data_IF_054524672652
#
_entry.id   IF_054524672652
#
_cell.length_a   1.000
_cell.length_b   1.000
_cell.length_c   1.000
_cell.angle_alpha   90.00
_cell.angle_beta   90.00
_cell.angle_gamma   90.00
#
_symmetry.space_group_name_H-M   'P 1'
#
loop_
_entity.id
_entity.type
_entity.pdbx_description
1 polymer ?
#
# COMPACT_ATOMS: atom_id res chain seq x y z
N UNK A 1 -9.27 -2.05 -10.35
CA UNK A 1 -9.17 -2.61 -8.65
C UNK A 1 -8.29 -2.51 -8.31
N UNK A 2 -7.20 -3.43 -8.78
CA UNK A 2 -5.84 -3.40 -8.52
C UNK A 2 -4.93 -2.28 -9.71
N UNK A 3 -4.01 -1.31 -8.88
CA UNK A 3 -3.36 -0.85 -9.34
C UNK A 3 -1.89 -0.81 -9.37
N UNK A 4 -0.75 -1.70 -10.55
CA UNK A 4 0.63 -1.99 -10.28
C UNK A 4 1.31 -2.05 -11.21
N UNK A 5 2.24 -1.99 -11.09
CA UNK A 5 3.61 -1.64 -12.21
C UNK A 5 4.48 -3.00 -11.69
N UNK A 6 5.34 -3.00 -12.93
CA UNK A 6 6.63 -4.06 -13.13
C UNK A 6 7.87 -3.08 -12.89
N UNK A 7 8.97 -3.89 -12.49
CA UNK A 7 10.08 -3.46 -12.14
C UNK A 7 11.31 -4.44 -12.34
N UNK A 8 12.45 -4.12 -12.86
CA UNK A 8 13.74 -4.86 -12.62
C UNK A 8 15.18 -4.37 -12.01
N UNK A 9 14.41 -3.73 -10.34
CA UNK A 9 14.84 -2.80 -9.25
C UNK A 9 14.77 -4.68 -8.50
N UNK A 10 15.58 -4.44 -7.55
CA UNK A 10 16.17 -5.91 -6.38
C UNK A 10 15.04 -5.14 -5.51
N UNK A 11 14.35 -6.19 -4.81
CA UNK A 11 14.06 -5.96 -3.37
C UNK A 11 14.45 -4.84 -2.72
N UNK A 12 15.62 -4.70 -2.48
CA UNK A 12 16.15 -3.69 -1.72
C UNK A 12 16.13 -1.96 -2.21
N UNK A 13 16.43 -2.42 -3.24
CA UNK A 13 16.38 -1.30 -4.04
C UNK A 13 14.72 -0.53 -4.23
N UNK A 14 14.08 -1.69 -4.68
CA UNK A 14 12.37 -1.02 -4.17
C UNK A 14 11.91 -0.53 -2.70
N UNK A 15 12.54 -1.51 -1.85
CA UNK A 15 12.23 -1.19 -0.77
C UNK A 15 12.50 0.89 -0.01
N UNK A 16 14.05 0.95 -0.19
CA UNK A 16 14.35 2.04 -0.71
C UNK A 16 13.89 3.20 -1.21
N UNK A 17 13.44 2.83 -2.43
CA UNK A 17 12.73 3.75 -3.26
C UNK A 17 11.14 3.72 -2.67
N UNK A 18 10.34 3.11 -2.32
CA UNK A 18 9.56 3.23 -1.96
C UNK A 18 9.21 3.89 -0.73
N UNK A 19 10.06 3.70 0.41
CA UNK A 19 10.26 4.80 1.51
C UNK A 19 10.47 6.10 1.17
N UNK A 20 10.97 6.50 0.09
CA UNK A 20 11.43 8.14 0.26
C UNK A 20 10.21 8.28 -1.13
N UNK A 21 9.43 7.74 -1.96
CA UNK A 21 8.53 7.77 -2.55
C UNK A 21 7.31 7.94 -1.67
N UNK A 22 7.30 7.61 -0.40
CA UNK A 22 6.07 8.05 0.54
C UNK A 22 6.45 9.12 1.59
N UNK A 23 7.95 9.21 1.73
CA UNK A 23 8.32 10.65 2.55
C UNK A 23 8.07 11.72 1.75
N UNK A 24 7.78 11.60 0.01
CA UNK A 24 7.67 13.26 -0.57
C UNK A 24 5.83 12.83 -0.80
N UNK A 25 5.36 12.37 -0.81
CA UNK A 25 4.02 12.26 -0.76
C UNK A 25 3.60 13.15 0.69
N UNK A 26 4.07 12.96 1.72
CA UNK A 26 3.71 12.72 3.11
C UNK A 26 3.21 11.53 3.93
N UNK A 27 3.53 9.98 3.55
CA UNK A 27 3.26 9.08 4.11
C UNK A 27 4.48 8.33 4.69
N UNK A 28 3.92 7.86 6.16
CA UNK A 28 4.74 7.54 7.13
C UNK A 28 4.31 5.60 6.47
N UNK A 29 6.11 5.02 6.45
CA UNK A 29 5.74 3.25 6.46
C UNK A 29 4.96 3.12 7.58
N UNK A 30 4.41 3.06 8.75
CA UNK A 30 4.21 2.21 9.56
C UNK A 30 4.51 0.78 10.23
N UNK A 31 4.93 -0.15 9.36
CA UNK A 31 5.44 -1.12 9.24
C UNK A 31 5.46 -2.32 8.11
N UNK A 32 6.16 -3.18 8.04
CA UNK A 32 6.44 -4.01 6.83
C UNK A 32 6.28 -5.64 7.08
N UNK A 33 5.75 -6.41 6.44
CA UNK A 33 5.42 -7.62 6.39
C UNK A 33 5.77 -8.34 5.63
N UNK A 34 7.03 -9.07 6.33
CA UNK A 34 7.53 -9.98 4.85
C UNK A 34 7.06 -11.46 5.25
N UNK A 35 5.83 -11.63 4.40
CA UNK A 35 5.30 -13.04 4.40
C UNK A 35 5.95 -14.25 4.19
N UNK A 36 6.78 -13.72 3.61
CA UNK A 36 8.09 -15.67 3.14
C UNK A 36 8.40 -15.86 4.16
N UNK A 37 9.08 -14.68 5.32
CA UNK A 37 9.57 -15.23 6.37
C UNK A 37 8.99 -15.86 7.56
N UNK A 38 7.61 -14.71 7.95
CA UNK A 38 6.72 -15.44 8.71
C UNK A 38 5.81 -16.69 8.40
N UNK A 39 5.71 -17.10 7.52
CA UNK A 39 5.57 -18.23 6.88
C UNK A 39 6.46 -19.59 7.10
N UNK A 40 7.61 -19.31 6.21
CA UNK A 40 8.55 -20.08 6.65
C UNK A 40 9.39 -20.05 8.40
N UNK A 41 8.64 -19.33 9.26
CA UNK A 41 9.85 -19.53 10.72
C UNK A 41 8.01 -19.82 11.18
N UNK A 42 6.99 -20.55 10.49
CA UNK A 42 5.77 -21.33 11.16
C UNK A 42 5.83 -22.60 10.77
N UNK A 43 7.54 -22.93 9.86
CA UNK A 43 7.08 -24.10 9.31
C UNK A 43 6.45 -24.44 7.98
N UNK A 44 5.70 -23.49 7.14
CA UNK A 44 5.20 -22.98 6.11
C UNK A 44 6.24 -22.97 4.98
N UNK A 45 6.26 -23.66 3.76
CA UNK A 45 6.96 -23.48 2.94
C UNK A 45 6.84 -22.60 2.01
N UNK A 46 7.17 -20.89 1.62
CA UNK A 46 6.65 -20.55 0.29
C UNK A 46 8.08 -19.82 -0.06
N UNK A 47 8.24 -19.82 -1.39
CA UNK A 47 9.51 -19.60 -2.01
C UNK A 47 9.41 -17.86 -2.80
N UNK A 48 8.39 -17.85 -2.75
CA UNK A 48 8.18 -16.31 -3.55
C UNK A 48 8.58 -14.93 -2.48
N UNK A 49 9.58 -14.35 -3.01
CA UNK A 49 9.67 -12.77 -1.97
C UNK A 49 7.75 -12.37 -2.08
N UNK A 50 7.52 -12.16 -0.74
CA UNK A 50 5.84 -10.90 -0.41
C UNK A 50 6.16 -9.97 0.66
N UNK A 51 6.26 -8.62 0.46
CA UNK A 51 6.43 -7.70 1.62
C UNK A 51 4.96 -6.86 1.48
N UNK A 52 4.61 -6.59 2.53
CA UNK A 52 3.02 -5.85 2.68
C UNK A 52 3.77 -4.64 3.30
N UNK A 53 3.52 -3.52 2.50
CA UNK A 53 4.27 -2.04 3.64
C UNK A 53 3.09 -1.47 3.70
N UNK A 54 3.15 -1.36 4.86
CA UNK A 54 1.43 -0.49 5.63
C UNK A 54 2.11 0.84 5.81
N UNK A 55 1.24 1.69 5.01
CA UNK A 55 1.96 3.19 4.50
C UNK A 55 0.52 4.57 5.25
N UNK A 56 0.82 5.49 5.54
CA UNK A 56 -0.80 5.79 6.43
C UNK A 56 0.06 7.62 6.28
N UNK A 57 -0.87 8.13 6.20
CA UNK A 57 -1.17 9.90 5.70
C UNK A 57 -2.06 10.37 7.32
N UNK A 58 -1.76 11.00 7.94
CA UNK A 58 -2.37 10.63 9.36
C UNK A 58 -3.44 12.13 8.81
N UNK A 59 -3.48 13.17 8.24
CA UNK A 59 -4.79 13.92 7.67
C UNK A 59 -5.06 13.26 7.45
N UNK A 60 -5.50 11.98 5.97
CA UNK A 60 -6.68 11.32 5.10
C UNK A 60 -6.80 10.18 6.22
N UNK A 61 -6.36 9.64 7.28
CA UNK A 61 -6.64 8.57 8.25
C UNK A 61 -8.27 9.47 8.56
N UNK A 62 -7.55 10.57 9.76
CA UNK A 62 -8.49 11.56 10.16
C UNK A 62 -9.93 11.93 9.50
N UNK A 63 -9.99 12.06 8.52
CA UNK A 63 -10.93 12.68 7.49
C UNK A 63 -11.85 11.59 7.50
N UNK A 64 -11.50 10.66 6.78
CA UNK A 64 -12.44 9.29 6.60
C UNK A 64 -12.58 8.66 8.12
N UNK A 65 -11.92 8.42 8.96
CA UNK A 65 -12.35 8.01 10.27
C UNK A 65 -13.45 8.73 10.88
N UNK A 66 -13.23 10.06 10.81
CA UNK A 66 -14.77 10.91 11.08
C UNK A 66 -15.52 10.83 10.42
N UNK A 67 -16.11 10.33 9.24
CA UNK A 67 -17.16 10.54 8.66
C UNK A 67 -17.41 8.55 9.44
N UNK A 68 -17.23 7.32 9.31
CA UNK A 68 -16.95 6.43 9.71
C UNK A 68 -15.59 5.54 10.17
N UNK A 69 -15.93 5.52 11.34
CA UNK A 69 -14.82 4.54 12.71
C UNK A 69 -14.85 2.93 12.00
N UNK A 70 -15.58 2.36 11.60
CA UNK A 70 -15.63 0.99 10.98
C UNK A 70 -14.49 1.01 9.53
N UNK A 71 -14.21 2.23 8.82
CA UNK A 71 -13.49 2.23 8.26
C UNK A 71 -11.97 2.04 8.26
N UNK A 72 -11.52 1.97 9.67
CA UNK A 72 -10.85 1.37 10.62
C UNK A 72 -10.12 -0.03 10.50
N UNK A 73 -10.82 -0.71 9.69
CA UNK A 73 -10.90 -2.26 9.13
C UNK A 73 -10.12 -2.23 7.87
N UNK A 74 -9.60 -1.38 6.96
CA UNK A 74 -9.25 -0.98 5.86
C UNK A 74 -7.86 0.09 5.86
N UNK A 75 -7.75 0.44 6.66
CA UNK A 75 -6.45 1.52 7.55
C UNK A 75 -5.68 -0.38 8.03
N UNK A 76 -4.07 0.77 8.02
CA UNK A 76 -3.47 1.68 7.23
C UNK A 76 -3.53 0.85 5.58
N UNK A 77 -3.46 2.42 4.76
CA UNK A 77 -3.27 1.73 3.39
C UNK A 77 -2.33 0.33 3.07
N UNK A 78 -2.16 -0.03 2.17
CA UNK A 78 -1.01 -1.10 2.10
C UNK A 78 -0.47 -0.97 0.39
N UNK A 79 0.79 -1.18 0.48
CA UNK A 79 1.39 -1.55 -1.11
C UNK A 79 2.31 -2.74 -0.50
N UNK A 80 2.03 -3.49 -1.66
CA UNK A 80 2.78 -4.95 -1.88
C UNK A 80 4.20 -5.06 -3.00
N UNK A 81 4.80 -5.71 -2.11
CA UNK A 81 6.18 -6.30 -3.32
C UNK A 81 6.06 -7.19 -3.41
N UNK A 82 5.74 -7.55 -4.69
CA UNK A 82 6.06 -9.39 -4.89
C UNK A 82 6.78 -9.75 -5.98
N UNK A 83 7.65 -11.02 -6.05
CA UNK A 83 8.43 -11.67 -7.12
C UNK A 83 7.32 -12.08 -7.93
N UNK A 84 7.98 -11.68 -9.43
CA UNK A 84 6.57 -12.38 -10.50
C UNK A 84 8.41 -12.66 -11.49
N UNK A 85 8.58 -13.76 -11.51
CA UNK A 85 9.79 -14.35 -12.67
C UNK A 85 11.02 -13.90 -11.93
N UNK A 86 11.28 -13.11 -13.10
CA UNK A 86 12.46 -12.28 -12.90
C UNK A 86 12.17 -10.79 -12.67
N UNK A 87 10.99 -10.10 -12.60
CA UNK A 87 10.66 -8.99 -11.92
C UNK A 87 10.06 -8.83 -10.40
N UNK A 88 9.72 -7.93 -10.02
CA UNK A 88 8.95 -7.45 -9.03
C UNK A 88 7.69 -6.63 -9.37
N UNK A 89 6.72 -6.90 -8.74
CA UNK A 89 5.38 -6.07 -9.25
C UNK A 89 5.23 -5.28 -8.14
N UNK A 90 4.52 -3.87 -8.16
CA UNK A 90 4.22 -3.35 -6.89
C UNK A 90 2.79 -2.77 -7.10
N UNK A 91 2.13 -2.81 -5.91
CA UNK A 91 0.61 -3.30 -6.39
C UNK A 91 0.00 -2.47 -5.00
N UNK A 92 -0.92 -2.21 -5.19
CA UNK A 92 -2.28 -1.26 -4.38
C UNK A 92 -3.66 -1.69 -4.98
N UNK A 93 -4.19 -2.16 -3.80
CA UNK A 93 -5.95 -1.76 -4.37
C UNK A 93 -6.21 -0.40 -4.47
N UNK A 94 -7.44 0.00 -5.49
CA UNK A 94 -7.60 1.35 -5.47
C UNK A 94 -8.45 2.03 -4.41
N UNK A 95 -7.86 2.86 -3.22
CA UNK A 95 -8.61 3.23 -2.38
C UNK A 95 -9.92 3.92 -2.72
N UNK A 96 -10.04 4.50 -3.84
CA UNK A 96 -11.60 4.47 -3.91
C UNK A 96 -12.70 3.67 -4.33
N UNK A 97 -11.88 2.11 -4.95
CA UNK A 97 -12.41 1.46 -5.05
C UNK A 97 -12.71 0.31 -3.49
N UNK A 98 -12.03 0.19 -2.61
CA UNK A 98 -11.88 0.03 -1.53
C UNK A 98 -12.82 0.31 -0.83
N UNK A 99 -12.94 2.27 -0.56
CA UNK A 99 -13.65 2.84 0.36
C UNK A 99 -15.73 2.37 0.37
N UNK A 100 -15.87 1.96 -1.20
CA UNK A 100 -17.05 2.05 -1.51
C UNK A 100 -18.15 1.18 -0.33
N UNK A 101 -17.12 -0.19 0.51
CA UNK A 101 -17.61 -0.66 1.56
C UNK A 101 -18.25 0.04 2.71
N UNK A 102 -17.73 1.09 2.43
CA UNK A 102 -18.28 2.13 3.78
C UNK A 102 -18.74 3.60 3.78
N UNK A 103 -19.61 3.21 2.28
CA UNK A 103 -20.47 4.53 1.70
C UNK A 103 -19.80 5.16 1.13
N UNK A 104 -20.73 6.63 0.93
CA UNK A 104 -20.82 7.40 -0.49
C UNK A 104 -20.77 8.91 0.02
N UNK A 105 -20.40 9.22 1.30
CA UNK A 105 -19.96 10.49 1.44
C UNK A 105 -19.07 11.25 0.63
N UNK A 106 -19.46 12.66 0.41
CA UNK A 106 -18.57 13.24 0.08
C UNK A 106 -17.31 13.47 0.17
N UNK A 107 -17.03 13.41 1.62
CA UNK A 107 -15.69 13.65 2.05
C UNK A 107 -14.67 12.70 2.04
N UNK A 108 -15.28 11.37 2.09
CA UNK A 108 -14.79 10.25 2.16
C UNK A 108 -14.08 9.96 0.23
N UNK A 109 -15.12 10.38 -0.37
CA UNK A 109 -15.09 10.02 -1.89
C UNK A 109 -13.48 10.91 -1.99
N UNK A 110 -13.44 12.24 -1.67
CA UNK A 110 -12.83 13.33 -1.82
C UNK A 110 -11.27 12.65 -1.25
N UNK A 111 -11.62 12.49 -0.44
CA UNK A 111 -10.05 11.73 0.76
C UNK A 111 -9.31 10.67 -0.05
N UNK A 112 -10.62 9.53 -0.42
CA UNK A 112 -9.93 8.52 -1.09
C UNK A 112 -9.42 8.81 -2.67
N UNK A 113 -9.96 10.02 -3.38
CA UNK A 113 -9.48 10.27 -4.58
C UNK A 113 -8.13 10.65 -4.34
N UNK A 114 -8.15 11.44 -3.37
CA UNK A 114 -6.96 12.09 -3.41
C UNK A 114 -5.51 11.14 -2.75
N UNK A 115 -5.80 9.70 -1.79
CA UNK A 115 -5.39 8.91 -1.41
C UNK A 115 -4.54 8.19 -2.81
N UNK A 116 -5.90 7.60 -3.06
CA UNK A 116 -5.19 6.98 -4.78
C UNK A 116 -4.52 7.56 -5.83
N UNK A 117 -4.33 8.97 -5.95
CA UNK A 117 -3.78 9.72 -6.62
C UNK A 117 -2.25 9.61 -6.00
N UNK A 118 -2.22 10.26 -5.16
CA UNK A 118 -0.67 10.01 -4.18
C UNK A 118 -0.40 8.61 -4.00
N UNK A 119 -0.87 7.74 -3.87
CA UNK A 119 -0.51 6.14 -3.62
C UNK A 119 0.20 5.73 -5.06
N UNK A 120 -0.88 6.36 -6.34
CA UNK A 120 -0.34 5.93 -7.44
C UNK A 120 0.96 6.59 -7.86
N UNK A 121 0.95 7.49 -7.45
CA UNK A 121 2.53 8.58 -7.90
C UNK A 121 3.21 7.70 -7.18
N UNK A 122 3.13 7.25 -5.90
CA UNK A 122 4.68 6.58 -5.22
C UNK A 122 5.00 5.47 -5.47
N UNK A 123 4.30 4.58 -6.27
CA UNK A 123 4.26 3.49 -7.11
C UNK A 123 4.98 3.35 -8.48
N UNK A 124 4.50 5.27 -8.58
CA UNK A 124 5.14 5.19 -9.96
C UNK A 124 6.55 5.71 -10.32
N UNK A 125 6.58 5.89 -9.01
CA UNK A 125 8.35 6.73 -8.96
C UNK A 125 9.31 5.69 -7.76
N UNK A 126 8.46 4.58 -7.49
CA UNK A 126 9.19 3.55 -6.95
C UNK A 126 9.52 2.70 -7.90
N UNK A 127 9.37 2.51 -8.96
CA UNK A 127 9.32 1.44 -9.83
C UNK A 127 10.39 1.76 -11.39
#
# INVERSE_FOLDING_TARGET
>A
MVYRKTSLKTLTELDQALREAAARHKFGVLGVHDLKQTMNNKGVEFDAEVRVYEVCNPNHAKAVLLEAMEVSTALPCRVSIYSAGDMFVVATILPTELMKAFGSSPVMAATAAEVEQAMKAMIDETV
#
